data_IF_014437786864
#
_entry.id   IF_014437786864
#
_cell.length_a   1.000
_cell.length_b   1.000
_cell.length_c   1.000
_cell.angle_alpha   90.00
_cell.angle_beta   90.00
_cell.angle_gamma   90.00
#
_symmetry.space_group_name_H-M   'P 1'
#
loop_
_entity.id
_entity.type
_entity.pdbx_description
1 polymer ?
#
# COMPACT_ATOMS: atom_id res chain seq x y z
N UNK A 1 -43.82 83.82 40.27
CA UNK A 1 -44.31 82.35 40.36
C UNK A 1 -43.28 81.76 39.62
N UNK A 2 -42.74 80.87 39.48
CA UNK A 2 -41.74 80.27 38.75
C UNK A 2 -42.15 78.66 38.54
N UNK A 3 -42.74 78.45 37.05
CA UNK A 3 -43.39 77.67 36.81
C UNK A 3 -42.00 76.27 36.51
N UNK A 4 -42.07 75.20 37.63
CA UNK A 4 -41.11 74.11 37.64
C UNK A 4 -41.15 73.43 36.08
N UNK A 5 -40.07 73.25 35.07
CA UNK A 5 -40.00 72.05 34.08
C UNK A 5 -39.80 71.04 34.64
N UNK A 6 -40.85 70.06 35.10
CA UNK A 6 -40.64 68.43 34.57
C UNK A 6 -40.44 67.71 33.76
N UNK A 7 -39.25 67.48 33.14
CA UNK A 7 -38.90 66.31 32.49
C UNK A 7 -38.89 65.34 32.42
N UNK A 8 -39.89 64.36 32.33
CA UNK A 8 -39.77 63.02 32.52
C UNK A 8 -38.56 62.09 32.54
N UNK A 9 -37.57 61.95 33.29
CA UNK A 9 -36.45 60.74 33.27
C UNK A 9 -36.50 59.80 32.46
N UNK A 10 -35.96 59.41 31.27
CA UNK A 10 -36.34 58.28 30.84
C UNK A 10 -35.79 57.30 31.73
N UNK A 11 -36.92 56.05 31.50
CA UNK A 11 -36.35 54.92 32.09
C UNK A 11 -34.85 54.42 31.59
N UNK A 12 -33.77 54.01 32.57
CA UNK A 12 -32.65 53.35 31.85
C UNK A 12 -33.07 51.84 31.42
N UNK A 13 -33.24 51.99 30.27
CA UNK A 13 -33.19 50.73 29.45
C UNK A 13 -31.46 49.88 30.26
N UNK A 14 -31.34 48.34 29.82
CA UNK A 14 -30.56 47.92 30.77
C UNK A 14 -29.16 47.53 29.78
N UNK A 15 -28.29 48.12 29.78
CA UNK A 15 -27.28 47.68 28.61
C UNK A 15 -26.83 46.49 28.54
N UNK A 16 -27.87 46.39 26.73
CA UNK A 16 -26.95 45.03 26.55
C UNK A 16 -25.42 45.06 26.81
N UNK A 17 -24.90 43.55 27.43
CA UNK A 17 -23.58 43.46 27.52
C UNK A 17 -23.27 42.77 26.62
N UNK A 18 -23.19 43.75 25.10
CA UNK A 18 -22.47 43.23 23.92
C UNK A 18 -21.22 43.26 24.16
N UNK A 19 -20.79 41.97 23.66
CA UNK A 19 -19.28 41.70 23.72
C UNK A 19 -18.60 42.88 22.53
N UNK A 20 -17.80 43.45 23.39
CA UNK A 20 -16.73 44.69 22.70
C UNK A 20 -16.65 44.30 21.42
N UNK A 21 -16.37 45.00 20.49
CA UNK A 21 -16.11 45.27 18.88
C UNK A 21 -14.46 43.73 18.52
N UNK A 22 -13.91 44.28 19.32
CA UNK A 22 -12.78 43.99 19.64
C UNK A 22 -12.41 42.51 20.07
N UNK A 23 -13.28 41.92 21.27
CA UNK A 23 -13.05 40.66 21.63
C UNK A 23 -14.47 39.93 20.47
N UNK A 24 -15.34 40.43 19.98
CA UNK A 24 -16.07 39.48 18.69
C UNK A 24 -14.87 39.03 17.71
N UNK A 25 -13.65 39.71 17.32
CA UNK A 25 -13.05 40.11 16.52
C UNK A 25 -11.80 38.96 16.97
N UNK A 26 -11.42 38.99 18.11
CA UNK A 26 -10.85 37.94 18.58
C UNK A 26 -11.18 36.64 18.32
N UNK A 27 -12.51 36.24 19.32
CA UNK A 27 -13.27 35.28 19.05
C UNK A 27 -13.53 34.78 17.46
N UNK A 28 -13.87 35.91 16.76
CA UNK A 28 -13.97 34.93 15.53
C UNK A 28 -12.60 35.04 14.75
N UNK A 29 -11.40 35.27 15.17
CA UNK A 29 -10.28 34.78 14.86
C UNK A 29 -9.51 33.13 15.09
N UNK A 30 -9.88 33.78 16.29
CA UNK A 30 -9.69 31.89 17.08
C UNK A 30 -10.94 31.41 16.16
N UNK A 31 -12.39 31.12 15.98
CA UNK A 31 -13.10 30.10 15.50
C UNK A 31 -12.73 29.80 13.96
N UNK A 32 -12.02 31.09 13.16
CA UNK A 32 -11.79 30.49 11.79
C UNK A 32 -10.11 29.97 12.11
N UNK A 33 -9.18 30.17 13.13
CA UNK A 33 -7.83 29.45 12.98
C UNK A 33 -8.39 28.08 13.69
N UNK A 34 -9.50 27.45 13.97
CA UNK A 34 -9.62 26.49 14.82
C UNK A 34 -10.80 25.57 13.09
N UNK A 35 -11.62 26.15 12.94
CA UNK A 35 -12.13 25.84 11.57
C UNK A 35 -11.03 25.26 10.42
N UNK A 36 -10.56 26.34 10.38
CA UNK A 36 -9.18 25.78 9.43
C UNK A 36 -8.65 24.63 10.15
N UNK A 37 -8.32 24.64 11.08
CA UNK A 37 -7.25 23.38 11.44
C UNK A 37 -7.76 22.63 11.10
N UNK A 38 -8.93 22.31 12.29
CA UNK A 38 -9.94 21.01 11.53
C UNK A 38 -10.09 20.61 10.28
N UNK A 39 -10.50 21.46 9.31
CA UNK A 39 -10.30 21.20 8.12
C UNK A 39 -9.20 20.84 7.27
N UNK A 40 -7.74 20.85 7.45
CA UNK A 40 -6.42 20.38 7.28
C UNK A 40 -6.22 19.26 7.91
N UNK A 41 -6.63 18.89 9.07
CA UNK A 41 -6.52 17.82 9.87
C UNK A 41 -7.23 17.24 8.92
N UNK A 42 -8.62 17.11 8.54
CA UNK A 42 -9.58 15.88 7.72
C UNK A 42 -9.29 15.63 6.71
N UNK A 43 -8.80 16.77 5.63
CA UNK A 43 -7.99 16.49 4.82
C UNK A 43 -6.84 15.73 4.60
N UNK A 44 -6.20 16.12 5.62
CA UNK A 44 -5.42 14.78 5.77
C UNK A 44 -5.06 13.97 5.85
N UNK A 45 -6.12 13.41 7.09
CA UNK A 45 -6.52 12.24 7.74
C UNK A 45 -6.95 11.32 6.28
N UNK A 46 -7.69 12.27 5.40
CA UNK A 46 -8.64 11.48 4.14
C UNK A 46 -7.67 10.80 2.91
N UNK A 47 -6.37 11.64 3.13
CA UNK A 47 -5.57 12.07 1.99
C UNK A 47 -4.89 10.18 2.60
N UNK A 48 -4.21 10.40 3.98
CA UNK A 48 -3.13 9.56 4.53
C UNK A 48 -4.03 7.62 4.24
N UNK A 49 -5.45 8.09 4.19
CA UNK A 49 -6.63 6.77 4.72
C UNK A 49 -6.88 6.39 2.92
N UNK A 50 -6.82 7.36 2.18
CA UNK A 50 -6.69 7.04 0.87
C UNK A 50 -5.96 6.32 0.11
N UNK A 51 -4.95 6.74 0.44
CA UNK A 51 -3.02 6.38 -0.28
C UNK A 51 -2.94 5.35 0.60
N UNK A 52 -3.32 4.89 1.85
CA UNK A 52 -2.75 3.77 2.58
C UNK A 52 -4.27 2.44 2.08
N UNK A 53 -5.43 3.04 2.32
CA UNK A 53 -6.43 1.77 1.34
C UNK A 53 -6.07 1.70 -0.35
N UNK A 54 -5.74 1.92 -1.05
CA UNK A 54 -5.74 2.60 -2.36
C UNK A 54 -3.96 2.27 -3.03
N UNK A 55 -3.40 2.82 -2.36
CA UNK A 55 -1.78 3.10 -2.97
C UNK A 55 -0.92 1.98 -2.18
N UNK A 56 -0.80 1.85 -0.93
CA UNK A 56 -0.47 0.56 -0.13
C UNK A 56 -1.49 0.28 0.69
N UNK A 57 -2.26 -0.81 -0.02
CA UNK A 57 -3.16 -1.65 0.70
C UNK A 57 -2.53 -2.66 1.79
N UNK A 58 -2.85 -3.06 3.07
CA UNK A 58 -2.39 -4.01 3.73
C UNK A 58 -2.06 -5.13 3.32
N UNK A 59 -1.16 -5.82 3.06
CA UNK A 59 -0.53 -7.12 2.83
C UNK A 59 -0.97 -8.16 3.23
N UNK A 60 -1.58 -9.47 2.97
CA UNK A 60 -1.67 -10.30 3.86
C UNK A 60 -0.87 -11.09 2.94
N UNK A 61 0.22 -11.71 3.55
CA UNK A 61 1.84 -12.78 3.27
C UNK A 61 1.10 -14.28 3.74
N UNK A 62 0.99 -14.52 3.16
CA UNK A 62 1.17 -16.29 3.59
C UNK A 62 2.44 -17.12 3.26
N UNK A 63 3.15 -17.13 4.90
CA UNK A 63 4.62 -17.91 4.15
C UNK A 63 4.39 -19.19 4.18
N UNK A 64 5.63 -19.62 3.28
CA UNK A 64 5.61 -20.98 2.56
C UNK A 64 6.73 -21.80 2.88
N UNK A 65 6.92 -22.97 3.61
CA UNK A 65 8.63 -23.48 3.87
C UNK A 65 9.18 -23.59 2.78
N UNK A 66 10.80 -24.03 2.56
CA UNK A 66 11.47 -24.04 1.54
C UNK A 66 10.97 -25.76 0.75
N UNK A 67 10.92 -25.73 -0.49
CA UNK A 67 10.70 -26.90 -0.74
C UNK A 67 9.06 -27.41 -0.93
N UNK A 68 8.62 -26.60 -0.19
CA UNK A 68 6.45 -26.71 0.06
C UNK A 68 5.84 -26.28 -1.52
N UNK A 69 4.58 -26.47 -1.75
CA UNK A 69 3.19 -26.04 -2.47
C UNK A 69 2.99 -24.84 -1.81
N UNK A 70 2.80 -23.49 -2.28
CA UNK A 70 2.38 -22.79 -1.82
C UNK A 70 0.63 -22.21 -2.72
N UNK A 71 -0.93 -21.55 -2.16
CA UNK A 71 -1.45 -21.41 -2.76
C UNK A 71 -1.49 -20.24 -2.82
N UNK A 72 -1.79 -19.13 -4.32
CA UNK A 72 -2.07 -17.67 -4.23
C UNK A 72 -3.35 -17.83 -5.70
N UNK A 73 -4.09 -16.92 -5.48
CA UNK A 73 -5.45 -17.00 -6.29
C UNK A 73 -5.47 -18.03 -6.95
N UNK A 74 -6.04 -19.55 -6.53
CA UNK A 74 -6.30 -20.66 -6.80
C UNK A 74 -5.56 -21.54 -7.30
N UNK A 75 -3.87 -21.19 -7.65
CA UNK A 75 -2.91 -21.60 -8.26
C UNK A 75 -1.95 -21.72 -6.99
N UNK A 76 -1.84 -23.27 -7.84
CA UNK A 76 -0.30 -24.15 -6.62
C UNK A 76 0.70 -23.53 -6.98
N UNK A 77 2.05 -22.92 -6.17
CA UNK A 77 2.85 -22.70 -6.70
C UNK A 77 4.22 -23.05 -6.10
N UNK A 78 5.32 -23.47 -6.85
CA UNK A 78 6.18 -24.41 -6.16
C UNK A 78 7.76 -23.74 -6.92
N UNK A 79 8.68 -23.55 -5.73
CA UNK A 79 10.21 -23.07 -6.62
C UNK A 79 10.37 -24.70 -6.05
N UNK A 80 11.33 -24.85 -7.81
CA UNK A 80 12.00 -26.30 -7.86
C UNK A 80 13.29 -26.07 -8.48
N UNK A 81 13.95 -24.47 -8.88
CA UNK A 81 15.27 -24.48 -8.89
C UNK A 81 15.27 -22.92 -8.78
N UNK A 82 16.57 -23.02 -8.22
CA UNK A 82 17.47 -21.22 -7.61
C UNK A 82 18.62 -21.33 -8.53
N UNK A 83 19.09 -20.11 -9.14
CA UNK A 83 20.27 -20.08 -9.68
C UNK A 83 20.67 -18.46 -9.98
N UNK A 84 22.48 -18.54 -9.51
CA UNK A 84 22.63 -17.31 -9.87
C UNK A 84 23.57 -16.76 -11.60
N UNK A 85 23.32 -15.88 -11.81
CA UNK A 85 23.88 -15.44 -13.33
C UNK A 85 24.67 -14.56 -13.36
N UNK A 86 25.21 -13.82 -14.10
CA UNK A 86 25.70 -12.79 -14.43
C UNK A 86 24.68 -11.68 -15.02
N UNK A 87 24.58 -10.19 -13.90
CA UNK A 87 23.81 -9.29 -14.42
C UNK A 87 23.63 -8.63 -15.95
N UNK A 88 22.22 -8.54 -16.73
CA UNK A 88 22.19 -8.19 -17.60
C UNK A 88 22.47 -6.50 -17.54
N UNK A 89 23.39 -5.89 -18.55
CA UNK A 89 23.68 -4.78 -18.61
C UNK A 89 25.52 -4.95 -18.45
N UNK A 90 25.73 -3.67 -19.37
CA UNK A 90 27.44 -3.50 -19.34
C UNK A 90 27.82 -3.37 -18.20
N UNK A 91 29.23 -4.20 -17.81
CA UNK A 91 30.05 -4.11 -16.85
C UNK A 91 29.37 -4.14 -15.04
N UNK A 92 29.51 -5.23 -14.41
CA UNK A 92 29.07 -5.26 -13.21
C UNK A 92 29.67 -4.29 -12.45
N UNK A 93 28.51 -2.74 -12.38
CA UNK A 93 28.90 -1.87 -11.50
C UNK A 93 28.18 -2.28 -9.76
N UNK A 94 29.42 -2.92 -8.88
CA UNK A 94 29.11 -2.95 -7.80
C UNK A 94 29.13 -4.95 -7.61
N UNK A 95 29.00 -5.11 -6.46
CA UNK A 95 28.92 -6.73 -6.27
C UNK A 95 27.55 -7.66 -6.13
N UNK A 96 27.26 -7.32 -7.31
CA UNK A 96 25.48 -7.79 -7.67
C UNK A 96 25.71 -8.88 -8.52
N UNK A 97 24.36 -9.83 -8.50
CA UNK A 97 24.26 -11.04 -9.30
C UNK A 97 22.91 -10.70 -9.30
N UNK A 98 22.89 -11.13 -10.84
CA UNK A 98 20.98 -12.33 -11.06
C UNK A 98 21.07 -13.58 -10.69
N UNK A 99 19.92 -13.05 -9.52
CA UNK A 99 18.93 -14.48 -9.31
C UNK A 99 17.86 -14.84 -10.09
N UNK A 100 17.94 -15.86 -10.41
CA UNK A 100 17.02 -16.55 -11.42
C UNK A 100 16.19 -18.28 -10.40
N UNK A 101 15.45 -17.59 -9.66
CA UNK A 101 13.68 -18.58 -9.44
C UNK A 101 13.10 -19.22 -10.41
N UNK A 102 12.96 -20.39 -10.64
CA UNK A 102 12.41 -21.30 -11.37
C UNK A 102 11.11 -21.73 -10.73
N UNK A 103 9.98 -21.59 -10.91
CA UNK A 103 9.05 -22.21 -10.42
C UNK A 103 7.84 -22.77 -11.19
N UNK A 104 7.35 -23.70 -10.34
CA UNK A 104 6.00 -24.24 -11.70
C UNK A 104 4.79 -23.92 -10.64
N UNK A 105 3.85 -23.66 -11.61
CA UNK A 105 2.26 -23.37 -11.14
C UNK A 105 1.67 -23.91 -12.05
N UNK A 106 0.34 -24.51 -10.85
CA UNK A 106 -0.33 -24.98 -11.66
C UNK A 106 -2.20 -24.25 -10.73
N UNK A 107 -2.84 -23.76 -11.86
CA UNK A 107 -3.69 -23.32 -11.70
C UNK A 107 -4.84 -24.25 -11.88
N UNK A 108 -6.03 -24.19 -10.58
CA UNK A 108 -6.81 -25.62 -10.44
C UNK A 108 -7.83 -25.04 -11.09
N UNK A 109 -8.37 -24.11 -12.05
CA UNK A 109 -9.79 -23.48 -12.63
C UNK A 109 -9.52 -23.01 -14.07
N UNK A 110 -10.38 -22.13 -14.56
CA UNK A 110 -10.02 -21.29 -15.26
C UNK A 110 -9.99 -19.83 -15.13
N UNK A 111 -10.35 -19.63 -13.70
CA UNK A 111 -10.58 -18.36 -13.18
C UNK A 111 -9.37 -18.20 -13.20
N UNK A 112 -8.51 -19.08 -11.89
CA UNK A 112 -7.18 -19.17 -11.34
C UNK A 112 -6.32 -19.01 -13.01
N UNK A 113 -6.47 -19.81 -13.50
CA UNK A 113 -5.67 -19.84 -15.10
C UNK A 113 -5.91 -18.50 -15.51
N UNK A 114 -7.17 -17.74 -15.67
CA UNK A 114 -6.74 -16.09 -16.26
C UNK A 114 -6.38 -15.16 -15.34
N UNK A 115 -6.47 -15.48 -14.06
CA UNK A 115 -5.55 -14.93 -12.86
C UNK A 115 -3.99 -14.74 -12.80
N UNK A 116 -3.99 -15.48 -13.18
CA UNK A 116 -2.11 -16.29 -13.37
C UNK A 116 -1.69 -15.75 -14.82
N UNK A 117 -2.79 -15.64 -15.60
CA UNK A 117 -2.45 -15.06 -16.74
C UNK A 117 -2.07 -13.53 -16.78
N UNK A 118 -3.51 -12.70 -16.09
CA UNK A 118 -3.76 -11.42 -16.21
C UNK A 118 -2.14 -10.56 -16.10
N UNK A 119 -2.28 -9.23 -16.38
CA UNK A 119 -0.92 -8.86 -15.91
C UNK A 119 -1.51 -7.77 -14.46
N UNK A 120 -0.23 -7.63 -13.59
CA UNK A 120 0.11 -7.56 -12.55
C UNK A 120 0.26 -8.47 -11.55
N UNK A 121 0.75 -9.78 -11.74
CA UNK A 121 1.61 -10.15 -10.65
C UNK A 121 2.80 -9.42 -9.91
N UNK A 122 2.93 -8.92 -9.40
CA UNK A 122 4.28 -8.47 -8.49
C UNK A 122 5.64 -10.13 -8.29
N UNK A 123 6.10 -9.62 -8.22
CA UNK A 123 7.55 -10.24 -7.80
C UNK A 123 8.21 -9.64 -7.00
N UNK A 124 8.65 -9.76 -5.81
CA UNK A 124 9.86 -9.11 -4.89
C UNK A 124 10.37 -10.22 -4.08
N UNK A 125 11.70 -9.79 -4.33
CA UNK A 125 12.75 -10.62 -3.30
C UNK A 125 13.06 -10.14 -2.30
N UNK A 126 13.32 -10.32 -0.57
CA UNK A 126 13.63 -9.99 0.35
C UNK A 126 14.23 -10.38 1.12
N UNK A 127 15.23 -9.90 2.15
CA UNK A 127 15.75 -10.40 3.26
C UNK A 127 15.12 -10.31 4.49
N UNK A 128 15.88 -11.40 5.22
CA UNK A 128 15.43 -10.82 6.73
C UNK A 128 15.48 -9.87 7.74
N UNK A 129 16.83 -9.36 6.92
CA UNK A 129 16.45 -7.72 7.65
C UNK A 129 15.49 -6.31 6.92
N UNK A 130 14.60 -6.89 6.03
CA UNK A 130 13.32 -5.83 5.69
C UNK A 130 14.06 -5.69 4.17
N UNK A 131 14.77 -5.17 3.38
CA UNK A 131 15.25 -5.10 2.24
C UNK A 131 14.36 -5.73 1.45
N UNK A 132 13.86 -5.16 0.34
CA UNK A 132 13.41 -5.45 -1.06
C UNK A 132 13.89 -5.22 -2.18
N UNK A 133 14.15 -6.17 -2.87
CA UNK A 133 14.48 -5.72 -4.24
C UNK A 133 13.73 -6.25 -5.36
N UNK A 134 13.13 -5.59 -6.15
CA UNK A 134 11.60 -5.89 -7.78
C UNK A 134 12.22 -6.81 -8.82
N UNK A 135 11.71 -7.79 -8.69
CA UNK A 135 11.86 -9.53 -9.57
C UNK A 135 10.95 -9.04 -10.82
N UNK A 136 11.42 -9.90 -11.74
CA UNK A 136 10.41 -9.86 -13.01
C UNK A 136 10.26 -11.53 -13.51
N UNK A 137 9.01 -11.42 -14.12
CA UNK A 137 8.88 -13.02 -14.08
C UNK A 137 8.42 -13.38 -15.98
N UNK A 138 9.47 -14.54 -16.37
CA UNK A 138 9.24 -14.89 -17.74
C UNK A 138 7.79 -16.01 -17.71
N UNK A 139 6.89 -16.16 -18.69
CA UNK A 139 6.13 -17.28 -18.36
C UNK A 139 6.72 -18.22 -19.32
N UNK A 140 6.60 -19.48 -19.61
CA UNK A 140 7.03 -20.78 -20.38
C UNK A 140 6.27 -20.83 -21.04
N UNK A 141 4.93 -20.38 -21.46
CA UNK A 141 4.04 -20.51 -22.05
C UNK A 141 2.22 -19.82 -21.36
N UNK A 142 1.26 -19.91 -21.94
CA UNK A 142 0.03 -19.44 -21.26
C UNK A 142 -0.93 -20.27 -20.49
N UNK A 143 -1.08 -19.54 -19.13
CA UNK A 143 -1.63 -20.60 -18.53
C UNK A 143 -2.50 -21.21 -18.28
N UNK A 144 -3.22 -22.45 -18.63
CA UNK A 144 -4.07 -23.30 -18.58
C UNK A 144 -4.83 -24.19 -17.08
N UNK A 145 -5.73 -24.57 -16.74
CA UNK A 145 -6.64 -25.20 -16.30
C UNK A 145 -6.33 -26.40 -15.58
N UNK A 146 -5.96 -26.71 -14.59
CA UNK A 146 -5.49 -27.94 -14.38
C UNK A 146 -3.88 -28.25 -14.88
N UNK A 147 -2.67 -27.46 -15.50
CA UNK A 147 -2.24 -28.14 -16.60
C UNK A 147 -1.25 -27.25 -15.55
N UNK A 148 0.31 -27.67 -15.11
CA UNK A 148 1.32 -27.21 -14.78
C UNK A 148 2.19 -26.34 -15.91
N UNK A 149 3.12 -25.23 -15.41
CA UNK A 149 3.49 -24.50 -16.12
C UNK A 149 5.15 -23.79 -15.13
N UNK A 150 5.59 -23.50 -16.22
CA UNK A 150 6.82 -22.95 -15.79
C UNK A 150 6.92 -21.27 -15.78
N UNK A 151 7.26 -20.57 -14.65
CA UNK A 151 8.01 -19.47 -14.27
C UNK A 151 9.00 -18.95 -14.12
N UNK A 152 9.67 -18.13 -14.78
CA UNK A 152 11.59 -17.73 -14.12
C UNK A 152 11.15 -16.45 -13.80
N UNK A 153 11.33 -16.28 -12.75
CA UNK A 153 11.95 -15.18 -11.99
C UNK A 153 13.21 -14.41 -11.75
N UNK A 154 13.58 -13.67 -12.25
CA UNK A 154 15.04 -12.77 -12.21
C UNK A 154 14.81 -11.46 -11.55
N UNK A 155 15.57 -11.37 -10.73
CA UNK A 155 16.23 -10.28 -10.31
C UNK A 155 17.78 -9.82 -9.71
N UNK A 156 18.20 -8.57 -10.18
CA UNK A 156 19.43 -8.13 -9.31
C UNK A 156 19.62 -7.69 -7.90
N UNK A 157 20.35 -8.70 -7.71
CA UNK A 157 20.56 -8.38 -6.38
C UNK A 157 21.81 -8.26 -5.84
N UNK A 158 22.31 -8.34 -4.86
CA UNK A 158 23.89 -8.36 -3.77
C UNK A 158 24.29 -9.37 -4.05
N UNK A 159 25.36 -10.25 -3.81
CA UNK A 159 26.12 -11.41 -4.41
C UNK A 159 25.95 -12.24 -3.00
N UNK A 160 26.51 -11.43 -2.15
CA UNK A 160 26.64 -12.45 -0.89
C UNK A 160 24.69 -12.54 -0.09
N UNK A 161 23.83 -11.86 -0.46
CA UNK A 161 22.50 -12.40 0.16
C UNK A 161 21.90 -13.54 -0.84
N UNK A 162 22.33 -13.65 -2.73
CA UNK A 162 21.97 -14.21 -3.18
C UNK A 162 21.41 -15.76 -2.91
N UNK A 163 21.67 -16.41 -1.54
CA UNK A 163 21.27 -17.77 -1.68
C UNK A 163 20.25 -17.38 -0.41
N UNK A 164 20.21 -16.23 0.46
CA UNK A 164 19.32 -16.08 1.70
C UNK A 164 18.46 -15.14 1.36
N UNK A 165 17.97 -14.66 0.45
CA UNK A 165 16.66 -14.48 -0.20
C UNK A 165 15.37 -14.85 -0.50
N UNK A 166 14.41 -14.72 0.23
CA UNK A 166 12.85 -15.07 0.11
C UNK A 166 12.53 -14.31 -1.21
N UNK A 167 11.38 -14.97 -1.85
CA UNK A 167 10.59 -14.92 -2.60
C UNK A 167 9.08 -14.76 -2.46
N UNK A 168 8.92 -13.23 -2.44
CA UNK A 168 7.31 -12.66 -2.73
C UNK A 168 6.49 -12.54 -3.91
N UNK A 169 5.20 -13.50 -3.92
CA UNK A 169 4.27 -13.30 -4.91
C UNK A 169 3.51 -12.63 -4.69
N UNK A 170 3.14 -11.67 -5.92
CA UNK A 170 1.91 -10.19 -4.94
C UNK A 170 0.73 -10.38 -6.05
N UNK A 171 -0.76 -10.96 -5.40
CA UNK A 171 -2.07 -10.89 -6.40
C UNK A 171 -2.16 -9.71 -7.12
N UNK A 172 -2.77 -9.77 -8.10
CA UNK A 172 -2.84 -8.68 -8.96
C UNK A 172 -3.92 -8.02 -7.96
N UNK A 173 -3.89 -6.12 -8.10
CA UNK A 173 -4.84 -5.82 -7.60
C UNK A 173 -6.43 -6.03 -8.44
N UNK A 174 -6.83 -6.74 -8.72
CA UNK A 174 -7.65 -6.96 -9.08
C UNK A 174 -8.56 -8.09 -8.53
N UNK A 175 -7.65 -8.98 -7.65
CA UNK A 175 -7.74 -10.64 -7.32
C UNK A 175 -8.36 -10.09 -5.26
N UNK A 176 -8.07 -8.29 -5.35
CA UNK A 176 -8.34 -8.10 -3.94
C UNK A 176 -9.56 -7.65 -3.90
N UNK A 177 -10.19 -8.27 -2.94
CA UNK A 177 -11.47 -7.71 -2.48
C UNK A 177 -11.87 -6.26 -2.23
N UNK A 178 -12.62 -5.55 -2.57
CA UNK A 178 -13.49 -4.33 -2.12
C UNK A 178 -12.73 -4.03 -0.63
N UNK A 179 -11.56 -3.25 -0.31
CA UNK A 179 -11.22 -2.48 1.46
C UNK A 179 -10.39 -4.05 1.98
N UNK A 180 -10.18 -5.03 1.27
CA UNK A 180 -9.56 -6.20 2.32
C UNK A 180 -8.25 -6.10 1.81
N UNK A 181 -7.32 -6.99 2.21
CA UNK A 181 -5.84 -7.23 2.53
C UNK A 181 -5.24 -7.53 0.48
N UNK A 182 -4.37 -7.08 0.25
CA UNK A 182 -3.52 -7.80 -0.93
C UNK A 182 -2.83 -8.99 -0.69
N UNK A 183 -3.69 -10.07 -1.12
CA UNK A 183 -3.06 -11.61 -1.11
C UNK A 183 -1.36 -11.46 -1.55
N UNK A 184 -0.19 -12.12 -0.97
CA UNK A 184 0.34 -12.72 -0.88
C UNK A 184 1.40 -14.10 -0.67
N UNK A 185 2.29 -14.15 -1.32
CA UNK A 185 2.66 -15.50 -1.18
C UNK A 185 3.94 -15.78 -1.13
N UNK A 186 4.60 -15.55 0.03
CA UNK A 186 6.06 -15.35 0.77
C UNK A 186 6.63 -16.95 0.98
N UNK A 187 7.83 -17.33 -0.02
CA UNK A 187 8.64 -18.34 0.21
C UNK A 187 10.17 -18.60 0.61
N UNK A 188 9.49 -18.92 2.13
CA UNK A 188 11.55 -18.84 2.82
C UNK A 188 12.35 -19.66 2.18
N UNK A 189 13.76 -18.77 2.22
CA UNK A 189 14.82 -19.88 1.63
C UNK A 189 14.86 -21.00 3.31
#
# INVERSE_FOLDING_TARGET
>A
MTASDTRPDGIPLPGRSGIRPRDRRIVEAIALVCAVSALLVLQWKDEDGNVRKNLKPPEKVTTVAEGQIGELVGAQWKIYGRATGEPLGAKPQGDVTELRLKLAVRPSDAASAKAVGSYGLGFRLHDGDGHEWSATALKTGEPRAGVAMGFTVRGTVPRAKADELELEIQAPKTARKPGGAQPSLRFSH
#
